data_IF_842423133683
#
_entry.id   IF_842423133683
#
_cell.length_a   1.000
_cell.length_b   1.000
_cell.length_c   1.000
_cell.angle_alpha   90.00
_cell.angle_beta   90.00
_cell.angle_gamma   90.00
#
_symmetry.space_group_name_H-M   'P 1'
#
loop_
_entity.id
_entity.type
_entity.pdbx_description
1 polymer ?
#
# COMPACT_ATOMS: atom_id res chain seq x y z
N UNK A 1 -2.06 27.97 -8.48
CA UNK A 1 -1.36 27.07 -7.17
C UNK A 1 -0.91 25.79 -7.44
N UNK A 2 -0.04 25.26 -7.34
CA UNK A 2 0.22 23.66 -7.53
C UNK A 2 -0.41 22.75 -6.22
N UNK A 3 -1.00 21.99 -6.39
CA UNK A 3 -1.83 21.34 -5.00
C UNK A 3 -0.55 21.02 -3.66
N UNK A 4 0.38 20.74 -3.02
CA UNK A 4 1.17 20.39 -2.27
C UNK A 4 0.75 19.30 -1.17
N UNK A 5 0.65 18.26 -1.66
CA UNK A 5 0.40 17.54 -0.33
C UNK A 5 0.70 17.63 1.02
N UNK A 6 0.29 17.19 1.99
CA UNK A 6 0.30 17.53 3.42
C UNK A 6 1.52 16.91 3.74
N UNK A 7 2.66 17.64 4.29
CA UNK A 7 3.55 16.92 5.04
C UNK A 7 3.79 16.11 6.08
N UNK A 8 4.28 15.23 6.73
CA UNK A 8 4.52 14.43 8.18
C UNK A 8 6.13 14.43 8.15
N UNK A 9 5.80 14.68 9.46
CA UNK A 9 7.45 14.78 10.02
C UNK A 9 7.51 13.02 10.97
N UNK A 10 8.69 12.70 10.49
CA UNK A 10 8.67 11.58 10.90
C UNK A 10 9.64 11.56 11.86
N UNK A 11 9.71 10.79 12.98
CA UNK A 11 10.75 10.71 14.15
C UNK A 11 11.25 8.83 14.60
N UNK A 12 12.61 8.44 14.40
CA UNK A 12 12.41 7.17 15.06
C UNK A 12 13.43 7.59 16.41
N UNK A 13 12.67 6.85 17.40
CA UNK A 13 13.24 6.26 18.67
C UNK A 13 13.87 5.02 18.48
N UNK A 14 14.94 4.54 19.12
CA UNK A 14 15.60 3.19 19.21
C UNK A 14 15.90 2.71 20.58
N UNK A 15 15.39 1.97 20.81
CA UNK A 15 15.94 1.02 22.45
C UNK A 15 16.84 0.43 22.31
N UNK A 16 16.95 -0.53 23.21
CA UNK A 16 18.04 -1.95 22.79
C UNK A 16 17.13 -3.16 22.33
N UNK A 17 16.20 -2.97 21.96
CA UNK A 17 15.48 -4.22 21.25
C UNK A 17 14.26 -3.66 19.93
N UNK A 18 13.91 -1.87 20.30
CA UNK A 18 13.00 -1.66 19.39
C UNK A 18 13.34 -0.46 18.42
N UNK A 19 12.53 -0.21 17.50
CA UNK A 19 12.91 0.86 16.43
C UNK A 19 11.60 1.69 16.44
N UNK A 20 10.66 2.48 17.58
CA UNK A 20 9.30 2.99 17.20
C UNK A 20 9.60 4.08 16.24
N UNK A 21 8.94 3.99 15.28
CA UNK A 21 8.65 5.54 14.26
C UNK A 21 7.41 5.99 14.72
N UNK A 22 7.11 7.27 14.97
CA UNK A 22 6.35 8.15 15.27
C UNK A 22 6.24 9.16 14.12
N UNK A 23 5.07 8.90 13.65
CA UNK A 23 4.83 10.22 12.35
C UNK A 23 4.05 11.33 12.59
N UNK A 24 4.21 12.70 12.76
CA UNK A 24 3.10 13.39 12.96
C UNK A 24 2.73 13.79 11.39
N UNK A 25 1.59 14.17 11.31
CA UNK A 25 0.82 14.92 10.14
C UNK A 25 0.70 16.07 10.20
N UNK A 26 1.40 17.15 9.44
CA UNK A 26 0.36 18.50 9.69
C UNK A 26 -0.67 18.74 9.33
N UNK A 27 -1.38 19.43 10.66
CA UNK A 27 -2.36 20.33 10.46
C UNK A 27 -2.80 21.54 10.28
N UNK A 28 -2.58 21.71 8.58
CA UNK A 28 -2.05 23.47 8.71
C UNK A 28 -3.86 23.82 8.34
N UNK A 29 -4.09 25.10 8.66
CA UNK A 29 -5.61 25.68 8.15
C UNK A 29 -6.29 25.20 6.67
N UNK A 30 -4.98 24.96 6.26
CA UNK A 30 -5.52 23.94 4.27
C UNK A 30 -5.96 22.90 4.55
N UNK A 31 -5.20 22.65 5.63
CA UNK A 31 -5.50 20.45 5.63
C UNK A 31 -7.13 20.73 5.75
N UNK A 32 -7.23 21.59 6.85
CA UNK A 32 -8.69 21.64 7.75
C UNK A 32 -9.46 22.01 6.71
N UNK A 33 -9.53 22.60 5.98
CA UNK A 33 -10.07 23.65 4.89
C UNK A 33 -10.96 22.22 3.97
N UNK A 34 -9.98 21.95 3.64
CA UNK A 34 -10.19 20.95 1.97
C UNK A 34 -9.96 19.35 2.63
N UNK A 35 -9.71 19.35 3.62
CA UNK A 35 -9.99 16.97 4.24
C UNK A 35 -10.47 17.18 5.48
N UNK A 36 -11.68 16.27 5.93
CA UNK A 36 -12.76 16.13 6.30
C UNK A 36 -11.42 15.13 7.32
N UNK A 37 -12.14 14.67 9.14
CA UNK A 37 -11.63 13.72 9.67
C UNK A 37 -10.75 12.52 8.94
N UNK A 38 -10.10 12.36 9.44
CA UNK A 38 -9.34 10.78 8.60
C UNK A 38 -9.84 10.03 9.44
N UNK A 39 -10.14 8.57 8.51
CA UNK A 39 -11.40 7.87 9.02
C UNK A 39 -10.40 6.34 8.64
N UNK A 40 -11.00 5.24 9.34
CA UNK A 40 -9.84 3.93 8.80
C UNK A 40 -10.44 3.63 7.15
N UNK A 41 -9.71 3.10 6.71
CA UNK A 41 -9.84 2.22 4.96
C UNK A 41 -9.28 1.14 5.37
N UNK A 42 -9.55 -0.08 5.08
CA UNK A 42 -9.55 -1.35 5.30
C UNK A 42 -9.54 -1.66 7.30
N UNK A 43 -9.95 -0.84 7.90
CA UNK A 43 -10.10 -1.19 9.54
C UNK A 43 -8.51 -0.53 9.79
N UNK A 44 -7.47 0.32 9.09
CA UNK A 44 -6.72 0.54 9.13
C UNK A 44 -6.30 2.63 9.05
N UNK A 45 -6.40 3.07 10.26
CA UNK A 45 -5.83 4.58 9.85
C UNK A 45 -4.78 5.29 9.05
N UNK A 46 -3.55 4.44 8.82
CA UNK A 46 -2.80 4.93 8.02
C UNK A 46 -2.68 3.68 7.23
N UNK A 47 -2.20 3.75 5.92
CA UNK A 47 -1.25 2.72 5.32
C UNK A 47 -0.18 3.31 4.83
N UNK A 48 1.43 2.90 5.41
CA UNK A 48 2.28 3.60 6.10
C UNK A 48 3.41 2.44 5.04
N UNK A 49 3.84 2.82 3.90
CA UNK A 49 4.92 2.21 2.98
C UNK A 49 6.51 2.98 2.93
N UNK A 50 7.32 2.13 3.33
CA UNK A 50 8.79 2.17 3.42
C UNK A 50 9.40 1.67 2.14
N UNK A 51 10.35 2.42 1.03
CA UNK A 51 11.17 1.95 -0.20
C UNK A 51 11.88 2.57 0.00
N UNK A 52 13.16 1.74 0.01
CA UNK A 52 14.46 1.80 -0.28
C UNK A 52 14.94 2.79 -0.76
N UNK A 53 15.70 3.93 -0.89
CA UNK A 53 16.18 4.89 -2.01
C UNK A 53 17.59 4.22 -2.69
N UNK A 54 18.30 3.17 -2.01
CA UNK A 54 19.26 2.33 -2.83
C UNK A 54 18.76 1.00 -3.50
N UNK A 55 18.36 1.44 -4.65
CA UNK A 55 17.43 1.21 -5.96
C UNK A 55 16.27 -0.05 -5.44
N UNK A 56 15.31 0.87 -4.78
CA UNK A 56 14.01 0.11 -4.09
C UNK A 56 14.08 -1.22 -3.89
N UNK A 57 15.32 -1.74 -3.31
CA UNK A 57 15.44 -3.38 -2.80
C UNK A 57 14.44 -3.70 -1.81
N UNK A 58 14.27 -2.59 -0.89
CA UNK A 58 13.57 -2.79 0.62
C UNK A 58 11.97 -2.46 0.52
N UNK A 59 11.00 -2.97 0.78
CA UNK A 59 9.82 -2.39 0.57
C UNK A 59 9.03 -2.90 1.94
N UNK A 60 8.59 -1.95 2.76
CA UNK A 60 7.86 -2.30 3.99
C UNK A 60 6.09 -1.52 3.95
N UNK A 61 5.29 -2.20 3.99
CA UNK A 61 3.76 -1.69 4.24
C UNK A 61 3.34 -1.86 5.61
N UNK A 62 2.91 -1.13 6.54
CA UNK A 62 2.63 -1.01 7.89
C UNK A 62 1.56 -0.63 8.02
N UNK A 63 1.00 -0.45 9.23
CA UNK A 63 -0.34 0.07 9.83
C UNK A 63 -0.22 1.11 10.92
N UNK A 64 0.29 1.78 11.16
CA UNK A 64 0.64 2.68 12.36
C UNK A 64 -0.70 2.95 12.94
N UNK A 65 -0.93 3.06 14.23
CA UNK A 65 -2.03 3.27 15.32
C UNK A 65 -1.73 4.80 15.45
N UNK A 66 -2.75 5.48 15.40
CA UNK A 66 -3.15 7.16 16.25
C UNK A 66 -2.84 6.72 17.48
N UNK A 67 -2.00 7.99 17.94
CA UNK A 67 -2.03 7.49 19.51
C UNK A 67 -2.69 8.99 19.58
N UNK A 68 -2.69 10.03 18.76
CA UNK A 68 -3.22 11.14 19.67
C UNK A 68 -3.46 12.24 18.12
N UNK A 69 -4.32 12.77 17.63
CA UNK A 69 -4.84 13.68 16.88
C UNK A 69 -3.19 13.82 15.76
N UNK A 70 -3.44 13.01 14.81
CA UNK A 70 -2.37 13.38 14.14
C UNK A 70 -1.47 12.80 13.69
N UNK A 71 -1.15 12.01 15.24
CA UNK A 71 0.25 11.42 15.06
C UNK A 71 0.16 10.15 15.93
N UNK A 72 0.61 9.40 14.81
CA UNK A 72 0.74 7.89 14.54
C UNK A 72 2.08 7.29 15.14
N UNK A 73 2.10 5.99 15.33
CA UNK A 73 3.04 4.91 15.93
C UNK A 73 2.91 3.88 15.68
N UNK A 74 4.36 3.42 14.76
CA UNK A 74 4.59 1.69 14.97
C UNK A 74 5.77 1.76 15.01
N UNK A 75 5.98 0.07 15.40
CA UNK A 75 7.08 -0.37 15.43
C UNK A 75 7.90 -1.29 14.32
N UNK A 76 9.16 -0.72 13.18
CA UNK A 76 9.59 -0.98 12.62
C UNK A 76 9.94 -2.34 12.44
N UNK A 77 9.66 -3.45 11.68
CA UNK A 77 10.14 -4.52 11.56
C UNK A 77 11.60 -4.81 11.24
N UNK A 78 12.42 -5.95 11.80
CA UNK A 78 13.63 -6.04 11.14
C UNK A 78 14.01 -6.20 9.90
N UNK A 79 14.14 -4.49 9.26
CA UNK A 79 14.48 -4.08 8.08
C UNK A 79 16.24 -3.37 7.88
N UNK A 80 16.51 -3.75 6.45
CA UNK A 80 17.75 -2.83 6.92
C UNK A 80 17.94 -1.08 7.23
N UNK A 81 18.97 -1.14 7.57
CA UNK A 81 19.34 0.38 7.91
C UNK A 81 19.63 1.21 6.75
N UNK A 82 19.02 2.29 7.00
CA UNK A 82 19.48 3.53 5.35
C UNK A 82 18.60 4.46 5.30
N UNK A 83 18.54 4.87 4.07
CA UNK A 83 17.44 6.21 3.71
C UNK A 83 16.35 5.34 2.72
N UNK A 84 15.00 6.08 3.65
CA UNK A 84 13.83 5.41 2.97
C UNK A 84 13.00 6.42 2.45
N UNK A 85 12.37 6.28 1.30
CA UNK A 85 11.33 7.26 0.93
C UNK A 85 10.04 6.97 1.64
N UNK A 86 9.08 7.65 2.45
CA UNK A 86 8.14 7.32 3.07
C UNK A 86 6.94 8.35 2.55
N UNK A 87 5.79 7.12 2.06
CA UNK A 87 4.66 7.27 1.84
C UNK A 87 3.57 6.93 3.03
N UNK A 88 2.73 7.47 3.28
CA UNK A 88 1.70 7.43 4.05
C UNK A 88 0.19 7.83 3.81
N UNK A 89 -0.59 7.03 3.17
CA UNK A 89 -1.90 7.23 2.85
C UNK A 89 -2.91 6.98 3.64
N UNK A 90 -3.65 7.89 3.73
CA UNK A 90 -5.12 8.79 4.69
C UNK A 90 -5.82 8.38 3.71
N UNK A 91 -7.20 8.06 4.41
CA UNK A 91 -8.55 8.31 3.75
C UNK A 91 -9.23 9.49 4.56
N UNK A 92 -10.16 9.89 3.91
CA UNK A 92 -11.08 11.26 5.00
C UNK A 92 -12.22 11.01 4.53
N UNK A 93 -13.00 11.14 5.88
CA UNK A 93 -14.78 11.00 5.70
C UNK A 93 -15.21 11.40 4.60
N UNK A 94 -15.03 12.78 4.11
CA UNK A 94 -15.72 13.14 2.76
C UNK A 94 -14.94 12.28 1.06
N UNK A 95 -14.19 11.04 1.22
CA UNK A 95 -14.37 10.80 0.11
C UNK A 95 -12.81 11.09 -0.34
N UNK A 96 -11.99 11.61 0.12
CA UNK A 96 -10.36 12.12 -0.52
C UNK A 96 -9.33 10.93 0.51
N UNK A 97 -8.35 10.72 -0.37
CA UNK A 97 -7.27 10.67 -0.27
C UNK A 97 -6.22 10.88 0.09
N UNK A 98 -5.51 10.77 0.56
CA UNK A 98 -4.24 11.84 1.27
C UNK A 98 -3.12 10.70 1.38
N UNK A 99 -1.62 11.26 0.09
CA UNK A 99 -0.55 10.59 0.29
C UNK A 99 0.09 11.85 1.29
N UNK A 100 0.98 11.42 2.63
CA UNK A 100 1.81 12.24 3.36
C UNK A 100 2.69 12.03 2.71
N UNK A 101 4.49 12.33 2.58
CA UNK A 101 5.72 11.91 1.88
C UNK A 101 6.41 12.83 2.58
N UNK A 102 7.93 11.80 2.51
CA UNK A 102 8.89 12.39 3.47
C UNK A 102 10.21 11.60 2.95
N UNK A 103 11.44 11.44 3.79
CA UNK A 103 12.54 10.76 3.93
C UNK A 103 12.54 10.41 5.19
N UNK A 104 13.11 9.39 5.32
CA UNK A 104 14.00 8.61 6.54
C UNK A 104 14.97 7.94 6.70
N UNK A 105 16.02 7.93 7.46
CA UNK A 105 16.80 7.25 7.70
C UNK A 105 16.51 6.10 8.57
N UNK A 106 16.56 5.38 8.66
CA UNK A 106 16.38 3.59 9.56
C UNK A 106 17.46 3.70 9.79
N UNK A 107 17.49 3.45 11.14
CA UNK A 107 19.13 3.32 12.20
C UNK A 107 19.05 1.67 11.85
N UNK A 108 20.26 1.48 12.11
CA UNK A 108 20.70 -0.09 12.68
C UNK A 108 19.91 -0.21 14.35
N UNK A 109 19.84 -1.53 14.22
CA UNK A 109 19.08 -1.73 15.40
C UNK A 109 19.22 -3.33 16.01
N UNK A 110 19.70 -4.21 17.42
CA UNK A 110 19.94 -5.14 18.05
C UNK A 110 18.85 -6.12 17.46
N UNK A 111 18.48 -7.25 17.15
CA UNK A 111 17.85 -8.10 17.43
C UNK A 111 16.45 -8.33 16.21
N UNK A 112 15.25 -9.07 16.28
CA UNK A 112 14.15 -8.92 15.33
C UNK A 112 12.99 -9.07 16.20
N UNK A 113 12.23 -7.50 15.70
CA UNK A 113 10.83 -7.43 16.22
C UNK A 113 9.74 -7.92 15.56
N UNK A 114 8.85 -8.79 16.16
CA UNK A 114 7.40 -9.08 15.12
C UNK A 114 7.02 -7.84 15.08
N UNK A 115 6.26 -8.08 13.74
CA UNK A 115 5.41 -6.33 13.78
C UNK A 115 4.36 -6.54 14.38
N UNK A 116 4.36 -5.22 14.71
CA UNK A 116 3.15 -4.67 15.79
C UNK A 116 1.64 -4.86 15.53
N UNK A 117 1.36 -4.78 13.92
CA UNK A 117 0.31 -5.35 12.83
C UNK A 117 0.13 -6.73 12.50
N UNK A 118 -0.64 -7.51 12.69
CA UNK A 118 -0.72 -9.09 12.09
C UNK A 118 -0.55 -8.77 10.13
N UNK A 119 -1.27 -7.73 9.99
CA UNK A 119 -0.73 -7.35 8.38
C UNK A 119 0.12 -6.79 7.92
N UNK A 120 1.16 -6.19 9.13
CA UNK A 120 2.30 -5.65 8.56
C UNK A 120 3.18 -6.99 7.98
N UNK A 121 4.13 -6.39 6.57
CA UNK A 121 5.04 -6.77 5.96
C UNK A 121 5.95 -6.17 5.50
N UNK A 122 6.81 -6.80 5.69
CA UNK A 122 8.24 -6.26 4.77
C UNK A 122 9.18 -7.41 3.75
N UNK A 123 9.57 -6.26 2.94
CA UNK A 123 10.66 -8.00 2.01
C UNK A 123 11.68 -7.19 1.11
N UNK A 124 12.32 -7.75 0.80
CA UNK A 124 13.31 -7.55 0.28
C UNK A 124 14.08 -8.15 -0.79
N UNK A 125 13.86 -7.71 -1.68
CA UNK A 125 14.15 -8.21 -3.56
C UNK A 125 15.88 -7.97 -3.86
N UNK A 126 16.67 -8.36 -3.97
CA UNK A 126 17.65 -8.32 -4.54
C UNK A 126 18.21 -8.51 -5.45
N UNK A 127 17.25 -8.44 -6.62
CA UNK A 127 17.68 -8.82 -8.22
C UNK A 127 16.52 -7.36 -8.67
N UNK A 128 16.51 -6.49 -9.56
CA UNK A 128 15.82 -5.80 -10.61
C UNK A 128 16.26 -6.83 -11.58
N UNK A 129 14.68 -7.52 -11.67
CA UNK A 129 14.52 -8.20 -13.29
C UNK A 129 13.28 -7.54 -14.25
N UNK A 130 13.64 -7.33 -15.26
CA UNK A 130 12.47 -6.38 -15.85
C UNK A 130 11.60 -7.55 -16.13
N UNK A 131 10.08 -7.04 -15.73
CA UNK A 131 8.71 -7.70 -15.52
C UNK A 131 8.96 -8.01 -17.79
N UNK A 132 8.07 -8.84 -17.75
CA UNK A 132 7.74 -9.30 -19.26
C UNK A 132 6.95 -10.83 -18.58
N UNK A 133 5.98 -10.78 -20.03
CA UNK A 133 5.03 -11.85 -20.10
C UNK A 133 5.04 -13.08 -19.54
N UNK A 134 4.67 -13.40 -18.77
CA UNK A 134 5.03 -15.34 -17.96
C UNK A 134 5.50 -15.01 -17.28
N UNK A 135 6.58 -14.28 -16.51
CA UNK A 135 7.29 -14.14 -16.07
C UNK A 135 7.30 -14.66 -14.46
N UNK A 136 7.53 -15.78 -13.64
CA UNK A 136 7.41 -16.17 -12.71
C UNK A 136 8.15 -15.46 -11.41
N UNK A 137 7.72 -14.87 -10.28
CA UNK A 137 8.29 -14.60 -9.01
C UNK A 137 8.01 -15.76 -8.20
N UNK A 138 9.38 -16.91 -8.04
CA UNK A 138 9.22 -17.00 -6.39
C UNK A 138 8.95 -16.55 -5.27
N UNK A 139 7.67 -16.61 -4.68
CA UNK A 139 7.27 -16.39 -3.33
C UNK A 139 8.36 -17.27 -2.17
N UNK A 140 7.92 -16.96 -0.87
CA UNK A 140 7.87 -17.93 0.31
C UNK A 140 7.28 -18.85 0.48
N UNK A 141 7.37 -19.59 1.14
CA UNK A 141 6.28 -20.98 1.48
C UNK A 141 5.99 -22.32 0.34
N UNK A 142 7.01 -21.70 -0.85
CA UNK A 142 6.66 -22.41 -2.29
C UNK A 142 5.68 -21.87 -3.10
N UNK A 143 5.30 -21.01 -2.67
CA UNK A 143 4.47 -19.95 -4.02
C UNK A 143 5.04 -19.57 -5.04
N UNK A 144 4.77 -18.93 -5.63
CA UNK A 144 5.08 -18.35 -6.89
C UNK A 144 4.04 -17.19 -7.12
N UNK A 145 4.62 -15.92 -7.99
CA UNK A 145 3.47 -14.97 -8.47
C UNK A 145 3.93 -15.23 -9.62
N UNK A 146 3.32 -15.29 -10.56
CA UNK A 146 3.38 -14.85 -12.59
C UNK A 146 2.95 -13.68 -12.94
N UNK A 147 3.37 -13.10 -13.89
CA UNK A 147 3.06 -11.46 -14.13
C UNK A 147 2.22 -12.35 -15.62
N UNK A 148 0.84 -11.83 -15.79
CA UNK A 148 0.12 -12.40 -16.75
C UNK A 148 -0.14 -11.15 -17.68
N UNK A 149 0.32 -10.07 -18.39
CA UNK A 149 0.23 -9.52 -18.95
C UNK A 149 0.71 -9.85 -20.33
N UNK A 150 0.38 -9.72 -21.18
CA UNK A 150 0.40 -10.02 -22.64
C UNK A 150 0.77 -8.66 -23.29
N UNK A 151 0.67 -7.56 -23.42
CA UNK A 151 0.74 -6.45 -23.98
C UNK A 151 1.76 -5.73 -23.39
N UNK A 152 2.64 -4.64 -24.50
CA UNK A 152 3.46 -3.46 -23.27
C UNK A 152 2.58 -2.26 -22.64
N UNK A 153 2.56 -2.46 -21.39
CA UNK A 153 2.19 -1.30 -20.68
C UNK A 153 2.50 0.45 -21.75
N UNK A 154 1.46 1.10 -21.86
CA UNK A 154 1.65 2.64 -22.49
C UNK A 154 1.02 3.57 -21.62
N UNK A 155 1.61 4.52 -21.08
CA UNK A 155 1.70 6.16 -20.56
C UNK A 155 -0.10 6.57 -20.97
N UNK A 156 -0.33 7.28 -20.12
CA UNK A 156 -2.15 7.28 -20.50
C UNK A 156 -3.21 6.08 -20.94
N UNK A 157 -2.71 5.37 -20.55
CA UNK A 157 -3.43 4.19 -21.00
C UNK A 157 -4.10 3.65 -20.01
N UNK A 158 -5.09 2.98 -19.70
CA UNK A 158 -5.46 2.00 -19.16
C UNK A 158 -5.32 0.66 -19.04
N UNK A 159 -4.40 0.34 -18.32
CA UNK A 159 -3.74 -1.37 -18.15
C UNK A 159 -4.43 -2.24 -17.14
N UNK A 160 -5.36 -3.36 -17.00
CA UNK A 160 -5.49 -4.29 -16.17
C UNK A 160 -3.84 -4.43 -15.70
N UNK A 161 -3.26 -4.32 -14.31
CA UNK A 161 -2.33 -5.29 -13.76
C UNK A 161 -2.27 -6.54 -13.95
N UNK A 162 -2.25 -7.85 -14.44
CA UNK A 162 -2.69 -8.90 -14.07
C UNK A 162 -1.36 -9.59 -13.48
N UNK A 163 -1.88 -10.96 -12.02
CA UNK A 163 -1.30 -11.38 -12.40
C UNK A 163 -1.48 -13.33 -11.37
N UNK A 164 -1.13 -14.01 -11.39
CA UNK A 164 -1.48 -15.12 -10.78
C UNK A 164 -0.54 -15.78 -9.70
N UNK A 165 -1.12 -16.14 -8.64
CA UNK A 165 -0.68 -16.73 -7.33
C UNK A 165 -0.84 -18.29 -7.26
N UNK A 166 0.31 -19.03 -7.61
CA UNK A 166 0.29 -20.52 -7.57
C UNK A 166 1.07 -21.00 -6.81
N UNK A 167 0.53 -22.60 -6.69
CA UNK A 167 1.68 -23.43 -5.69
C UNK A 167 2.57 -23.98 -5.84
N UNK A 168 3.36 -24.88 -5.67
CA UNK A 168 4.76 -25.34 -6.06
C UNK A 168 4.74 -26.56 -7.40
N UNK A 169 3.25 -26.94 -7.67
CA UNK A 169 2.97 -27.52 -8.59
C UNK A 169 2.14 -26.69 -9.91
N UNK A 170 2.60 -25.19 -9.50
CA UNK A 170 2.08 -23.90 -10.58
C UNK A 170 0.47 -24.16 -10.74
N UNK A 171 -0.16 -24.70 -9.50
CA UNK A 171 -2.19 -24.64 -9.96
C UNK A 171 -2.22 -23.38 -9.18
N UNK A 172 -3.03 -22.40 -9.62
CA UNK A 172 -3.54 -21.24 -8.84
C UNK A 172 -4.51 -21.94 -7.25
N UNK A 173 -3.99 -20.89 -6.56
CA UNK A 173 -4.26 -21.06 -5.25
C UNK A 173 -5.11 -19.99 -4.56
N UNK A 174 -6.40 -20.71 -3.80
CA UNK A 174 -7.08 -19.71 -3.28
C UNK A 174 -6.28 -18.62 -2.18
N UNK A 175 -6.73 -17.30 -2.35
CA UNK A 175 -5.97 -16.14 -1.86
C UNK A 175 -6.92 -15.62 -0.25
N UNK A 176 -6.38 -15.92 0.85
CA UNK A 176 -7.17 -15.36 2.04
C UNK A 176 -7.29 -14.05 2.17
N UNK A 177 -8.01 -13.14 2.43
CA UNK A 177 -8.25 -11.69 2.77
C UNK A 177 -7.23 -11.25 3.00
N UNK A 178 -6.48 -10.53 2.30
CA UNK A 178 -5.61 -9.20 2.69
C UNK A 178 -6.32 -8.05 3.39
N UNK A 179 -6.42 -7.47 4.18
CA UNK A 179 -7.51 -6.26 4.61
C UNK A 179 -8.61 -5.96 3.72
N UNK A 180 -9.43 -7.26 3.64
CA UNK A 180 -10.63 -7.45 3.35
C UNK A 180 -10.47 -7.63 1.38
N UNK A 181 -9.54 -7.72 1.15
CA UNK A 181 -9.47 -7.78 -0.28
C UNK A 181 -8.39 -9.06 -0.83
N UNK A 182 -8.26 -9.91 -2.32
CA UNK A 182 -7.38 -10.37 -2.58
C UNK A 182 -6.08 -10.09 -2.35
N UNK A 183 -5.76 -8.96 -2.16
CA UNK A 183 -4.60 -8.61 -2.15
C UNK A 183 -4.33 -7.16 -3.03
N UNK A 184 -3.21 -6.29 -2.54
CA UNK A 184 -3.32 -4.83 -2.44
C UNK A 184 -1.76 -4.59 -3.85
N UNK A 185 -1.72 -3.66 -4.80
CA UNK A 185 -0.25 -3.61 -4.94
C UNK A 185 0.44 -1.77 -4.94
N UNK A 186 1.66 -1.87 -4.77
CA UNK A 186 1.72 -0.54 -4.80
C UNK A 186 2.74 -0.57 -6.22
N UNK A 187 2.53 0.94 -6.69
CA UNK A 187 3.37 1.15 -7.94
C UNK A 187 4.45 2.41 -7.32
N UNK A 188 5.91 2.63 -8.04
CA UNK A 188 6.87 3.29 -7.65
C UNK A 188 7.51 3.70 -8.87
N UNK A 189 7.98 4.77 -9.43
CA UNK A 189 8.52 5.34 -10.31
C UNK A 189 9.73 5.24 -10.07
N UNK A 190 11.06 5.20 -10.77
CA UNK A 190 12.23 4.86 -10.30
C UNK A 190 12.79 6.20 -9.58
N UNK A 191 12.14 7.43 -10.15
CA UNK A 191 12.55 8.73 -9.71
C UNK A 191 11.70 8.87 -8.75
N UNK A 192 11.07 8.19 -8.10
CA UNK A 192 10.01 8.60 -7.16
C UNK A 192 8.67 9.96 -7.04
N UNK A 193 8.85 10.27 -8.77
CA UNK A 193 8.00 10.83 -8.85
C UNK A 193 6.60 10.62 -9.33
N UNK A 194 6.12 9.22 -8.78
CA UNK A 194 5.19 8.75 -9.07
C UNK A 194 5.29 7.70 -7.95
N UNK A 195 3.61 7.48 -7.09
CA UNK A 195 3.95 6.96 -6.04
C UNK A 195 2.07 6.02 -6.00
N UNK A 196 1.81 5.48 -5.99
CA UNK A 196 0.64 5.18 -5.68
C UNK A 196 -0.06 3.58 -5.38
N UNK A 197 -0.81 3.47 -3.98
CA UNK A 197 -1.22 2.35 -3.96
C UNK A 197 -2.80 1.76 -4.32
N UNK A 198 -2.58 0.55 -4.84
CA UNK A 198 -3.60 -0.08 -5.91
C UNK A 198 -4.75 -0.95 -5.03
N UNK A 199 -5.94 -0.92 -5.29
CA UNK A 199 -6.73 -1.84 -4.87
C UNK A 199 -7.12 -3.00 -6.10
N UNK A 200 -7.75 -3.68 -6.23
CA UNK A 200 -8.45 -4.74 -7.50
C UNK A 200 -9.48 -4.08 -7.91
N UNK A 201 -10.05 -2.86 -7.51
CA UNK A 201 -11.15 -1.52 -8.09
C UNK A 201 -10.10 -0.83 -8.13
N UNK A 202 -9.27 -0.68 -8.02
CA UNK A 202 -8.36 0.27 -8.74
C UNK A 202 -7.42 1.83 -7.80
N UNK A 203 -7.29 2.52 -8.56
CA UNK A 203 -6.59 3.41 -7.14
C UNK A 203 -7.87 4.11 -5.89
N UNK A 204 -8.89 4.18 -6.11
CA UNK A 204 -10.07 4.54 -5.50
C UNK A 204 -9.40 3.85 -4.07
N UNK A 205 -9.73 4.38 -3.00
CA UNK A 205 -9.75 3.94 -1.39
C UNK A 205 -11.76 3.39 -1.68
N UNK A 206 -11.49 2.36 -0.67
CA UNK A 206 -12.80 1.62 -0.43
C UNK A 206 -13.70 2.30 -0.24
N UNK A 207 -13.49 3.13 1.10
CA UNK A 207 -14.17 3.97 2.11
C UNK A 207 -14.73 5.07 1.01
N UNK A 208 -14.15 5.74 0.30
CA UNK A 208 -14.05 6.69 -0.93
C UNK A 208 -15.23 6.04 -1.80
N UNK A 209 -15.41 5.22 -2.24
CA UNK A 209 -16.43 4.21 -2.94
C UNK A 209 -17.64 4.21 -1.92
N UNK A 210 -17.64 3.97 -0.89
CA UNK A 210 -18.58 4.01 0.20
C UNK A 210 -19.54 5.34 0.48
N UNK A 211 -18.62 6.11 0.62
CA UNK A 211 -19.09 7.84 0.59
C UNK A 211 -19.85 8.00 -0.89
N UNK A 212 -19.33 8.15 -2.15
CA UNK A 212 -19.91 8.24 -3.15
C UNK A 212 -20.85 7.24 -3.08
N UNK A 213 -21.00 5.94 -2.96
CA UNK A 213 -22.64 5.25 -3.36
C UNK A 213 -23.52 5.51 -2.44
N UNK A 214 -23.03 6.30 -1.00
CA UNK A 214 -24.24 6.63 -0.07
C UNK A 214 -24.70 8.01 -0.85
N UNK A 215 -24.00 8.72 -1.50
CA UNK A 215 -24.55 10.68 -1.87
C UNK A 215 -25.60 9.68 -2.78
N UNK A 216 -24.85 8.51 -4.16
CA UNK A 216 -26.21 8.16 -5.26
C UNK A 216 -27.28 7.77 -4.67
N UNK A 217 -27.31 7.14 -3.52
CA UNK A 217 -28.67 6.75 -2.67
C UNK A 217 -29.24 7.54 -2.05
N UNK A 218 -29.00 9.28 -1.82
CA UNK A 218 -29.67 10.23 -1.73
C UNK A 218 -29.25 10.48 -0.39
N UNK A 219 -28.34 9.55 0.24
CA UNK A 219 -27.91 9.59 1.78
C UNK A 219 -26.99 10.79 2.32
N UNK A 220 -28.07 12.15 3.05
CA UNK A 220 -27.87 13.01 3.41
C UNK A 220 -28.12 13.35 4.97
N UNK A 221 -27.84 11.81 5.54
CA UNK A 221 -28.03 12.39 7.15
C UNK A 221 -27.03 12.90 7.58
N UNK A 222 -25.39 12.11 7.18
CA UNK A 222 -24.22 13.22 7.65
C UNK A 222 -23.95 14.14 6.92
N UNK A 223 -24.55 14.62 5.98
CA UNK A 223 -23.92 15.60 5.07
C UNK A 223 -22.94 15.72 4.25
N UNK A 224 -22.88 13.86 3.41
CA UNK A 224 -22.13 13.10 3.20
C UNK A 224 -20.95 12.54 3.81
N UNK A 225 -21.28 12.82 5.29
CA UNK A 225 -20.46 11.66 5.74
C UNK A 225 -20.24 10.11 5.83
N UNK A 226 -20.00 9.48 6.07
CA UNK A 226 -19.83 8.16 6.43
C UNK A 226 -20.19 8.24 7.75
N UNK A 227 -21.20 7.35 8.14
CA UNK A 227 -21.38 6.62 9.65
C UNK A 227 -19.81 5.54 9.53
N UNK A 228 -19.40 5.55 10.80
CA UNK A 228 -18.44 4.16 10.96
C UNK A 228 -19.16 3.12 10.79
N UNK A 229 -18.81 1.98 9.96
CA UNK A 229 -19.49 0.87 10.15
C UNK A 229 -19.03 0.16 11.18
N UNK A 230 -20.02 -0.88 11.77
CA UNK A 230 -19.27 -2.30 12.77
C UNK A 230 -18.31 -2.47 11.66
N UNK A 231 -17.03 -2.90 12.67
CA UNK A 231 -16.16 -4.05 12.03
C UNK A 231 -16.14 -5.19 11.11
N UNK A 232 -17.18 -6.16 11.58
CA UNK A 232 -18.16 -6.52 10.73
C UNK A 232 -18.38 -6.53 9.22
N UNK A 233 -18.32 -5.65 9.11
CA UNK A 233 -18.86 -4.63 7.69
C UNK A 233 -17.87 -4.53 6.50
N UNK A 234 -16.91 -4.32 7.61
CA UNK A 234 -15.69 -3.51 6.24
C UNK A 234 -14.64 -5.04 5.72
N UNK A 235 -15.22 -6.12 6.02
CA UNK A 235 -14.98 -7.18 5.34
C UNK A 235 -15.31 -7.90 4.57
N UNK A 236 -15.89 -7.21 3.28
CA UNK A 236 -16.61 -8.17 2.49
C UNK A 236 -15.81 -8.51 1.62
N UNK A 237 -15.59 -10.31 2.13
CA UNK A 237 -14.28 -11.07 1.85
C UNK A 237 -14.57 -11.56 0.33
N UNK A 238 -13.62 -11.11 -0.62
CA UNK A 238 -13.34 -11.32 -1.91
C UNK A 238 -12.71 -12.45 -2.21
N UNK A 239 -13.29 -13.93 -2.11
CA UNK A 239 -12.52 -14.97 -2.37
C UNK A 239 -12.12 -14.86 -4.23
N UNK A 240 -10.62 -15.16 -3.71
CA UNK A 240 -10.04 -14.86 -4.95
C UNK A 240 -9.60 -16.69 -5.28
N UNK A 241 -9.57 -17.05 -6.81
CA UNK A 241 -8.42 -18.15 -7.16
C UNK A 241 -7.78 -17.80 -7.58
N UNK A 242 -6.77 -16.84 -6.85
CA UNK A 242 -5.32 -16.75 -6.83
C UNK A 242 -4.91 -15.82 -8.32
N UNK A 243 -6.25 -15.24 -9.08
CA UNK A 243 -5.88 -14.27 -10.09
C UNK A 243 -6.56 -13.13 -9.28
N UNK A 244 -5.53 -12.10 -9.87
CA UNK A 244 -5.67 -10.85 -9.55
C UNK A 244 -5.68 -9.73 -10.52
N UNK A 245 -6.00 -8.65 -10.36
CA UNK A 245 -6.26 -7.91 -11.70
C UNK A 245 -6.26 -6.24 -10.60
N UNK A 246 -5.57 -5.19 -11.44
CA UNK A 246 -5.36 -3.98 -10.82
C UNK A 246 -5.50 -2.91 -11.91
N UNK A 247 -6.56 -2.02 -11.92
CA UNK A 247 -6.45 -1.44 -13.20
C UNK A 247 -5.99 -0.03 -12.82
N UNK A 248 -4.63 -0.06 -13.75
CA UNK A 248 -4.29 1.47 -13.59
C UNK A 248 -4.09 2.21 -15.27
N UNK A 249 -3.43 3.68 -14.76
CA UNK A 249 -3.14 4.17 -15.90
C UNK A 249 -1.59 5.17 -15.73
N UNK A 250 -0.59 4.54 -16.18
CA UNK A 250 0.77 5.49 -15.76
C UNK A 250 1.06 6.50 -16.33
N UNK A 251 1.00 7.28 -15.61
CA UNK A 251 0.85 8.71 -16.20
C UNK A 251 1.87 9.53 -16.47
N UNK A 252 3.07 8.63 -16.85
CA UNK A 252 4.31 9.15 -17.37
C UNK A 252 5.20 8.08 -18.00
N UNK A 253 5.80 8.10 -19.50
CA UNK A 253 7.02 6.86 -19.61
C UNK A 253 7.96 6.62 -18.36
N UNK A 254 8.75 5.49 -18.56
CA UNK A 254 9.79 4.90 -17.63
C UNK A 254 9.94 3.92 -17.23
N UNK A 255 10.91 3.50 -16.17
CA UNK A 255 10.71 2.31 -15.43
C UNK A 255 9.88 2.52 -14.13
N UNK A 256 8.87 1.42 -13.59
CA UNK A 256 8.39 1.47 -12.61
C UNK A 256 8.50 -0.04 -11.94
N UNK A 257 8.30 0.16 -10.13
CA UNK A 257 8.96 -1.06 -9.49
C UNK A 257 7.18 -1.26 -9.05
N UNK A 258 6.75 -2.36 -9.14
CA UNK A 258 5.63 -3.10 -8.63
C UNK A 258 5.56 -3.57 -7.65
N UNK A 259 4.91 -3.45 -6.28
CA UNK A 259 5.04 -5.04 -5.23
C UNK A 259 3.76 -5.27 -5.49
N UNK A 260 3.70 -6.12 -5.30
CA UNK A 260 2.21 -7.38 -5.07
C UNK A 260 2.07 -8.19 -3.85
N UNK A 261 0.84 -7.70 -3.04
CA UNK A 261 0.99 -8.25 -1.82
C UNK A 261 -0.68 -9.42 -1.65
N UNK A 262 -0.14 -10.27 -1.52
CA UNK A 262 -1.14 -11.51 -1.50
C UNK A 262 -0.85 -12.57 -0.13
N UNK A 263 -2.04 -13.14 0.63
CA UNK A 263 -1.94 -13.85 1.76
C UNK A 263 -2.43 -15.24 1.30
N UNK A 264 -1.65 -16.10 0.70
CA UNK A 264 -2.18 -17.67 0.18
C UNK A 264 -2.23 -18.33 1.30
N UNK A 265 -1.66 -18.05 2.62
CA UNK A 265 -1.26 -18.52 3.84
C UNK A 265 -2.11 -17.45 4.93
N UNK A 266 -1.28 -17.93 6.08
CA UNK A 266 -1.26 -17.03 7.38
C UNK A 266 -1.07 -15.77 7.33
N UNK A 267 0.83 -15.61 6.15
CA UNK A 267 1.52 -14.57 6.04
C UNK A 267 1.23 -13.92 4.76
N UNK A 268 1.61 -12.56 4.67
CA UNK A 268 1.66 -11.69 3.80
C UNK A 268 2.82 -11.71 3.05
N UNK A 269 2.66 -12.59 2.03
CA UNK A 269 3.64 -12.45 0.74
C UNK A 269 3.65 -11.88 -0.21
N UNK A 270 4.65 -11.10 -0.61
CA UNK A 270 5.42 -9.86 -2.14
C UNK A 270 5.89 -10.42 -3.14
N UNK A 271 4.87 -10.15 -3.99
CA UNK A 271 5.78 -10.35 -5.18
C UNK A 271 6.32 -8.68 -6.20
N UNK A 272 7.56 -8.91 -6.75
CA UNK A 272 8.01 -7.88 -7.12
C UNK A 272 8.30 -7.87 -8.60
N UNK A 273 7.52 -6.19 -9.38
CA UNK A 273 8.02 -6.96 -10.54
C UNK A 273 8.81 -5.25 -11.03
N UNK A 274 9.40 -5.17 -12.07
CA UNK A 274 9.85 -4.03 -12.57
C UNK A 274 9.25 -3.95 -14.05
N UNK A 275 8.90 -2.74 -14.20
CA UNK A 275 8.23 -2.54 -15.80
C UNK A 275 8.23 -1.54 -16.59
N UNK A 276 8.73 -1.64 -17.58
CA UNK A 276 9.14 -0.59 -18.56
C UNK A 276 7.73 0.27 -19.69
N UNK A 277 7.02 1.71 -18.75
CA UNK A 277 6.24 2.04 -19.45
C UNK A 277 6.23 3.00 -20.85
N UNK A 278 6.00 2.76 -21.79
CA UNK A 278 5.94 3.67 -22.82
C UNK A 278 5.64 5.00 -23.26
#
# INVERSE_FOLDING_TARGET
>A
RMFKPPAADPTITVDSSHRTLMLRVHDTAQFRAIFAPIVPDHGKMMHLFLVSTNGMQVFAHLHPTETDSLLFKTELPWMPAGRYLLFGDLATENGLSITVTNRIEVPAAPGSVSPSDPDDSWDRTNRITRGFPGMVRPLEDGYSMTWANETPIVSGQTTDLEFVVSDSAMKPVSLQPYLGMPGHAVVVRDDASVFIHLHPMGTIAPVTQRVFAARDRGDTTNRGRLRPLPASDEHTMMASTGQLSFPYEFPKPGRYRIWVQVKPAERVLTGTFDVDVR
#
